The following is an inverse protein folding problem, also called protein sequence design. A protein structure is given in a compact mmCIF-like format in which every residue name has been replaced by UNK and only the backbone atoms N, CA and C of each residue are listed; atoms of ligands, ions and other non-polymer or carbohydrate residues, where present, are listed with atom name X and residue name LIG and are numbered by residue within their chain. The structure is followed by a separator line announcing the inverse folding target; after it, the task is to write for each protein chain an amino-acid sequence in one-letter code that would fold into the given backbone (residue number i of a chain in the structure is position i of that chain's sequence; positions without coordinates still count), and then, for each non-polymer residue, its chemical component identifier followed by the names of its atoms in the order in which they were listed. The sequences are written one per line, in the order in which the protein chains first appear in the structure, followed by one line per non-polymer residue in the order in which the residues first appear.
data_IF_445194338067
#
_entry.id   IF_445194338067
#
_cell.length_a   1.000
_cell.length_b   1.000
_cell.length_c   1.000
_cell.angle_alpha   90.00
_cell.angle_beta   90.00
_cell.angle_gamma   90.00
#
_symmetry.space_group_name_H-M   'P 1'
#
loop_
_entity.id
_entity.type
_entity.pdbx_description
1 polymer ?
#
# COMPACT_ATOMS: atom_id res chain seq x y z
N UNK A 1 -5.68 -5.83 -9.69
CA UNK A 1 -6.55 -6.33 -11.21
C UNK A 1 -6.14 -7.45 -11.09
N UNK A 2 -7.10 -8.27 -10.65
CA UNK A 2 -7.24 -9.45 -11.51
C UNK A 2 -7.64 -10.05 -12.46
N UNK A 3 -7.34 -10.37 -13.73
CA UNK A 3 -7.80 -10.23 -15.19
C UNK A 3 -8.59 -11.48 -15.03
N UNK A 4 -8.94 -11.99 -14.12
CA UNK A 4 -9.66 -13.49 -14.25
C UNK A 4 -11.03 -13.12 -13.42
N UNK A 5 -11.85 -13.79 -13.76
CA UNK A 5 -13.16 -13.92 -12.84
C UNK A 5 -13.04 -15.07 -11.96
N UNK A 6 -13.56 -15.13 -10.91
CA UNK A 6 -13.28 -15.55 -9.71
C UNK A 6 -11.91 -16.10 -8.81
N UNK A 7 -10.61 -15.13 -9.67
CA UNK A 7 -9.18 -15.38 -9.09
C UNK A 7 -9.13 -14.12 -8.07
N UNK A 8 -8.69 -14.36 -6.92
CA UNK A 8 -8.64 -13.78 -5.66
C UNK A 8 -7.52 -12.30 -6.17
N UNK A 9 -7.79 -11.15 -6.60
CA UNK A 9 -6.34 -10.38 -6.70
C UNK A 9 -5.67 -10.23 -5.80
N UNK A 10 -4.23 -9.88 -5.98
CA UNK A 10 -3.19 -9.97 -5.38
C UNK A 10 -2.90 -8.46 -4.68
N UNK A 11 -2.05 -8.33 -3.51
CA UNK A 11 -2.46 -7.09 -2.37
C UNK A 11 -2.17 -5.73 -3.68
N UNK A 12 -1.58 -5.83 -4.61
CA UNK A 12 -1.39 -4.62 -5.48
C UNK A 12 0.17 -4.73 -6.19
N UNK A 13 0.23 -2.62 -5.33
CA UNK A 13 1.64 -2.04 -6.12
C UNK A 13 1.87 -0.62 -5.12
N UNK A 14 2.85 -0.38 -5.24
CA UNK A 14 3.45 0.75 -4.70
C UNK A 14 4.83 1.32 -4.94
N UNK A 15 4.56 2.62 -5.43
CA UNK A 15 5.45 3.51 -5.89
C UNK A 15 6.47 4.29 -4.59
N UNK A 16 7.91 3.86 -4.21
CA UNK A 16 8.54 4.18 -3.28
C UNK A 16 9.62 5.10 -3.08
N UNK A 17 9.65 5.93 -2.47
CA UNK A 17 11.27 6.66 -2.49
C UNK A 17 12.00 6.87 -1.48
N UNK A 18 13.26 6.06 -1.42
CA UNK A 18 13.82 5.53 -0.53
C UNK A 18 15.44 6.34 -0.41
N UNK A 19 16.20 6.21 0.99
CA UNK A 19 17.59 7.08 0.72
C UNK A 19 18.80 6.25 0.00
N UNK A 20 18.44 5.16 -0.36
CA UNK A 20 19.26 4.16 -0.64
C UNK A 20 19.01 2.62 -1.58
N UNK A 21 19.48 2.36 -2.21
CA UNK A 21 18.86 1.60 -2.99
C UNK A 21 19.10 -0.48 -2.38
N UNK A 22 18.26 -0.77 -2.57
CA UNK A 22 17.60 -2.31 -2.29
C UNK A 22 16.50 -1.66 -0.52
N UNK A 23 15.74 -3.33 -0.66
CA UNK A 23 14.69 -3.16 0.26
C UNK A 23 15.04 -3.98 1.80
N UNK A 24 16.03 -3.91 2.60
CA UNK A 24 16.21 -4.84 3.45
C UNK A 24 14.88 -4.97 4.66
N UNK A 25 14.66 -6.42 4.59
CA UNK A 25 13.04 -6.18 5.44
C UNK A 25 11.81 -6.03 4.70
N UNK A 26 11.84 -5.86 3.21
CA UNK A 26 10.69 -5.85 2.51
C UNK A 26 9.88 -7.46 2.36
N UNK A 27 9.06 -7.81 2.41
CA UNK A 27 8.31 -8.71 2.36
C UNK A 27 6.89 -8.85 1.20
N UNK A 28 6.84 -9.89 0.78
CA UNK A 28 5.81 -10.11 -0.49
C UNK A 28 4.39 -10.17 0.37
N UNK A 29 3.17 -10.38 -0.78
CA UNK A 29 1.97 -10.37 -0.33
C UNK A 29 1.43 -8.83 0.66
N UNK A 30 0.70 -8.75 1.78
CA UNK A 30 0.43 -7.78 2.27
C UNK A 30 1.38 -6.85 3.00
N UNK A 31 2.23 -7.01 2.56
CA UNK A 31 3.43 -6.00 2.87
C UNK A 31 3.78 -5.24 1.11
N UNK A 32 3.22 -5.43 0.53
CA UNK A 32 3.32 -4.70 -0.85
C UNK A 32 5.07 -4.49 -1.39
N UNK A 33 5.66 -5.56 -1.14
CA UNK A 33 6.91 -5.15 -1.07
C UNK A 33 8.06 -4.43 -0.58
N UNK A 34 7.49 -4.07 0.29
CA UNK A 34 8.30 -2.74 0.77
C UNK A 34 8.35 -2.66 2.15
N UNK A 35 7.95 -3.17 3.27
CA UNK A 35 8.11 -3.35 4.56
C UNK A 35 8.14 -4.79 5.27
N UNK A 36 8.06 -4.73 6.54
CA UNK A 36 7.96 -6.28 7.36
C UNK A 36 7.79 -5.99 8.57
N UNK A 37 6.72 -7.01 9.06
CA UNK A 37 6.22 -6.41 11.06
C UNK A 37 7.27 -6.01 11.41
N UNK A 38 8.30 -6.25 11.55
CA UNK A 38 9.94 -5.62 12.46
C UNK A 38 9.89 -4.46 12.04
N UNK A 39 9.72 -3.91 10.91
CA UNK A 39 9.90 -2.50 10.36
C UNK A 39 9.34 -1.51 10.33
N UNK A 40 8.06 -2.38 9.94
CA UNK A 40 6.79 -1.50 10.40
C UNK A 40 6.62 -0.43 11.16
N UNK A 41 6.60 0.38 10.77
CA UNK A 41 6.38 1.75 12.36
C UNK A 41 7.76 2.49 12.59
N UNK A 42 9.02 1.60 12.07
CA UNK A 42 10.17 2.38 12.38
C UNK A 42 10.48 3.87 11.99
N UNK A 43 10.88 4.98 12.67
CA UNK A 43 10.72 5.98 12.40
C UNK A 43 11.88 6.41 11.53
N UNK A 44 13.06 5.43 11.74
CA UNK A 44 14.05 5.60 10.93
C UNK A 44 14.16 4.83 9.51
N UNK A 45 13.19 4.20 9.14
CA UNK A 45 13.51 3.30 7.77
C UNK A 45 13.45 4.75 6.77
N UNK A 46 12.69 5.58 6.92
CA UNK A 46 12.73 7.22 6.13
C UNK A 46 12.16 6.89 4.44
N UNK A 47 10.70 5.81 4.56
CA UNK A 47 9.92 5.47 3.24
C UNK A 47 9.10 6.24 3.16
N UNK A 48 8.98 6.62 1.98
CA UNK A 48 7.63 7.20 1.57
C UNK A 48 7.22 6.01 0.29
N UNK A 49 5.76 6.00 0.17
CA UNK A 49 5.52 4.65 -0.65
C UNK A 49 3.92 5.75 -0.95
N UNK A 50 3.33 5.71 -2.39
CA UNK A 50 2.10 5.82 -2.81
C UNK A 50 1.60 4.44 -3.25
N UNK A 51 0.81 3.75 -2.90
CA UNK A 51 0.05 2.42 -2.74
C UNK A 51 -1.23 2.44 -3.81
N UNK A 52 -1.41 1.32 -4.69
CA UNK A 52 -2.44 1.14 -5.27
C UNK A 52 -3.21 -0.38 -4.50
N UNK A 53 -3.78 -0.57 -3.35
CA UNK A 53 -3.57 -1.57 -3.11
C UNK A 53 -5.34 -1.80 -3.49
N UNK A 54 -5.52 -3.06 -3.89
CA UNK A 54 -6.93 -4.08 -4.39
C UNK A 54 -7.25 -4.99 -2.86
N UNK A 55 -6.62 -5.18 -2.09
CA UNK A 55 -6.78 -6.34 -1.03
C UNK A 55 -7.15 -5.41 0.46
N UNK A 56 -8.10 -5.75 0.97
CA UNK A 56 -8.08 -5.20 2.13
C UNK A 56 -7.91 -5.98 3.59
N UNK A 57 -6.59 -5.39 3.94
CA UNK A 57 -5.64 -5.83 5.23
C UNK A 57 -6.07 -5.09 6.61
N UNK A 58 -7.19 -5.77 7.00
CA UNK A 58 -7.70 -5.70 8.61
C UNK A 58 -6.29 -5.28 9.57
N UNK A 59 -4.98 -5.87 9.06
CA UNK A 59 -3.77 -5.56 9.99
C UNK A 59 -3.61 -4.13 10.08
N UNK A 60 -3.42 -3.66 8.43
CA UNK A 60 -3.03 -2.53 8.30
C UNK A 60 -4.15 -1.56 8.01
N UNK A 61 -5.02 -1.40 9.08
CA UNK A 61 -6.44 -0.81 9.12
C UNK A 61 -6.72 -0.18 7.76
N UNK A 62 -6.72 -0.81 6.56
CA UNK A 62 -7.36 -0.14 5.51
C UNK A 62 -8.80 -0.26 5.14
N UNK A 63 -9.06 1.14 4.37
CA UNK A 63 -10.19 1.44 4.14
C UNK A 63 -11.06 0.94 3.86
N UNK A 64 -10.82 0.00 2.68
CA UNK A 64 -11.33 -1.12 1.57
C UNK A 64 -10.61 -1.41 0.75
N UNK A 65 -10.90 -2.57 0.18
CA UNK A 65 -10.40 -3.20 -0.79
C UNK A 65 -9.53 -2.66 -1.31
N UNK A 66 -9.89 -2.02 -2.92
CA UNK A 66 -9.56 -1.00 -3.52
C UNK A 66 -9.83 0.15 -3.24
N UNK A 67 -7.98 0.74 -2.52
CA UNK A 67 -7.87 1.75 -2.30
C UNK A 67 -6.69 2.64 -2.94
N UNK A 68 -6.44 3.79 -2.83
CA UNK A 68 -4.99 4.13 -2.66
C UNK A 68 -4.53 5.12 -1.80
N UNK A 69 -3.10 5.21 -1.55
CA UNK A 69 -2.57 5.44 -0.02
C UNK A 69 -1.68 6.05 -0.05
N UNK A 70 -1.24 6.95 0.73
CA UNK A 70 -0.10 7.34 1.16
C UNK A 70 0.77 6.78 2.54
N UNK A 71 1.92 6.72 2.19
CA UNK A 71 2.07 5.54 3.62
C UNK A 71 3.84 6.21 3.75
N UNK A 72 4.12 6.29 5.07
CA UNK A 72 4.98 6.76 6.26
C UNK A 72 5.74 5.74 6.64
N UNK A 73 6.94 5.37 6.63
CA UNK A 73 7.28 4.53 7.27
C UNK A 73 6.27 3.24 7.73
N UNK A 74 5.84 2.78 7.57
CA UNK A 74 4.42 2.01 7.51
C UNK A 74 3.75 1.12 6.39
N UNK A 75 3.24 0.42 6.75
CA UNK A 75 2.05 -0.34 6.05
C UNK A 75 0.68 0.62 6.04
N UNK A 76 1.05 1.03 7.52
CA UNK A 76 -1.14 1.98 7.60
C UNK A 76 -0.56 3.74 6.91
N UNK A 77 -1.74 3.46 5.92
CA UNK A 77 -1.62 4.98 5.19
C UNK A 77 -1.92 5.52 6.13
N UNK A 78 -1.03 6.99 6.09
CA UNK A 78 -1.45 8.59 6.43
C UNK A 78 -2.60 8.92 6.57
N UNK A 79 -3.12 8.29 4.70
CA UNK A 79 -4.03 9.17 3.70
C UNK A 79 -3.95 8.35 3.69
N UNK A 80 -5.34 7.68 2.87
CA UNK A 80 -6.10 6.84 2.02
C UNK A 80 -7.39 7.33 1.32
N UNK A 81 -8.03 6.81 0.06
CA UNK A 81 -9.40 7.34 -0.64
C UNK A 81 -9.26 5.61 -1.36
N UNK A 82 -10.89 5.98 -1.15
CA UNK A 82 -11.19 4.32 -2.24
C UNK A 82 -10.66 4.80 -3.57
N UNK A 83 -10.90 3.61 -4.26
CA UNK A 83 -10.30 3.77 -6.09
C UNK A 83 -11.64 3.58 -6.80
N UNK A 84 -11.91 4.66 -8.18
CA UNK A 84 -13.14 4.89 -8.15
C UNK A 84 -12.81 5.76 -9.54
N UNK A 85 -14.07 6.43 -10.16
CA UNK A 85 -14.33 7.99 -10.86
C UNK A 85 -14.87 8.88 -10.19
N UNK A 86 -14.15 9.83 -10.53
CA UNK A 86 -14.22 11.09 -9.46
C UNK A 86 -14.64 11.89 -10.90
N UNK A 87 -15.60 12.19 -11.46
CA UNK A 87 -15.63 13.34 -12.58
C UNK A 87 -14.99 15.09 -11.81
N UNK A 88 -14.59 15.58 -12.24
CA UNK A 88 -14.20 16.94 -11.77
C UNK A 88 -15.28 18.18 -11.12
N UNK A 89 -16.62 17.43 -11.64
CA UNK A 89 -18.02 18.45 -11.08
C UNK A 89 -18.60 18.26 -9.70
N UNK A 90 -17.84 17.01 -8.72
CA UNK A 90 -18.27 17.11 -7.23
C UNK A 90 -17.08 17.33 -6.22
N UNK A 91 -16.32 18.26 -6.60
CA UNK A 91 -15.65 18.73 -5.07
C UNK A 91 -15.96 19.12 -4.61
#
# INVERSE_FOLDING_TARGET
MAPYRDALPVHGLVFLFVPFAGMEGASSSQNLGFLNRTIDHNPNTRIFGVEFDVFANQEFSDIKDNHVGINLNSLTSIFANEAGYWPDSRR
#
